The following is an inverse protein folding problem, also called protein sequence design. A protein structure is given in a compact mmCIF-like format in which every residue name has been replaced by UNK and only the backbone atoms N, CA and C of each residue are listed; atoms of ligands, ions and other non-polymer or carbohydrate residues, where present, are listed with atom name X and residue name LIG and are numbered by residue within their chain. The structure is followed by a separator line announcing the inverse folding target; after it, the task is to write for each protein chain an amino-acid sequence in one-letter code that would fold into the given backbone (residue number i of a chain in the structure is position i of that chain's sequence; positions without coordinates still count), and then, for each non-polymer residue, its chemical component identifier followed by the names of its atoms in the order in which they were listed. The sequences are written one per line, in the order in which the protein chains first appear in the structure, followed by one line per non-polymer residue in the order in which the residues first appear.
data_IF_627042476376
#
_entry.id   IF_627042476376
#
_cell.length_a   1.000
_cell.length_b   1.000
_cell.length_c   1.000
_cell.angle_alpha   90.00
_cell.angle_beta   90.00
_cell.angle_gamma   90.00
#
_symmetry.space_group_name_H-M   'P 1'
#
loop_
_entity.id
_entity.type
_entity.pdbx_description
1 polymer ?
#
# COMPACT_ATOMS: atom_id res chain seq x y z
N UNK A 1 4.71 31.29 -19.30
CA UNK A 1 4.34 30.09 -19.28
C UNK A 1 4.12 28.90 -17.85
N UNK A 2 3.79 29.02 -17.48
CA UNK A 2 2.97 27.95 -16.16
C UNK A 2 1.92 26.89 -16.37
N UNK A 3 1.84 26.49 -17.20
CA UNK A 3 0.46 25.89 -17.87
C UNK A 3 0.17 24.36 -17.62
N UNK A 4 1.27 23.61 -17.99
CA UNK A 4 1.39 21.99 -18.10
C UNK A 4 1.36 21.58 -16.55
N UNK A 5 1.36 22.42 -15.75
CA UNK A 5 1.62 21.43 -14.33
C UNK A 5 0.12 21.58 -13.16
N UNK A 6 -0.44 22.95 -13.92
CA UNK A 6 -1.78 22.73 -13.39
C UNK A 6 -2.75 22.27 -14.27
N UNK A 7 -2.61 22.20 -15.26
CA UNK A 7 -3.68 21.19 -16.04
C UNK A 7 -3.76 20.06 -15.78
N UNK A 8 -2.24 19.43 -15.58
CA UNK A 8 -2.28 18.42 -15.15
C UNK A 8 -2.77 17.92 -13.80
N UNK A 9 -2.32 18.64 -12.66
CA UNK A 9 -3.14 18.33 -11.56
C UNK A 9 -4.30 18.29 -11.70
N UNK A 10 -5.50 19.69 -12.48
CA UNK A 10 -6.54 19.73 -12.56
C UNK A 10 -7.23 18.29 -13.23
N UNK A 11 -6.26 17.55 -14.29
CA UNK A 11 -6.73 15.93 -14.79
C UNK A 11 -6.57 15.41 -13.24
N UNK A 12 -5.75 15.33 -12.48
CA UNK A 12 -5.50 14.20 -11.63
C UNK A 12 -6.65 14.58 -10.69
N UNK A 13 -7.51 15.59 -9.88
CA UNK A 13 -8.07 15.85 -8.98
C UNK A 13 -9.28 15.27 -9.67
N UNK A 14 -9.55 15.50 -10.79
CA UNK A 14 -11.05 14.77 -11.41
C UNK A 14 -10.56 13.47 -11.06
N UNK A 15 -9.86 12.51 -11.88
CA UNK A 15 -9.32 11.42 -11.76
C UNK A 15 -9.39 10.96 -10.24
N UNK A 16 -8.85 11.36 -9.21
CA UNK A 16 -9.12 11.47 -8.16
C UNK A 16 -10.36 10.89 -7.24
N UNK A 17 -11.42 12.41 -7.73
CA UNK A 17 -12.58 12.09 -7.07
C UNK A 17 -13.50 10.88 -8.19
N UNK A 18 -13.15 10.84 -9.29
CA UNK A 18 -13.63 9.72 -9.99
C UNK A 18 -13.64 8.08 -9.28
N UNK A 19 -12.16 8.13 -9.34
CA UNK A 19 -12.03 6.64 -8.90
C UNK A 19 -12.12 6.51 -6.85
N UNK A 20 -12.19 7.80 -6.65
CA UNK A 20 -12.57 7.51 -4.78
C UNK A 20 -14.47 7.09 -4.46
N UNK A 21 -14.83 7.80 -6.16
CA UNK A 21 -17.03 7.19 -6.27
C UNK A 21 -16.53 5.79 -6.08
N UNK A 22 -15.40 5.08 -6.81
CA UNK A 22 -15.59 3.40 -6.84
C UNK A 22 -14.91 3.00 -5.46
N UNK A 23 -14.67 3.39 -4.00
CA UNK A 23 -13.75 3.12 -2.97
C UNK A 23 -15.06 1.97 -2.63
N UNK A 24 -15.35 0.74 -2.14
CA UNK A 24 -16.31 0.38 -1.30
C UNK A 24 -15.55 0.00 -0.33
N UNK A 25 -16.43 0.35 1.71
CA UNK A 25 -15.81 0.28 2.85
C UNK A 25 -16.73 -0.24 3.30
N UNK A 26 -16.96 -1.71 2.68
CA UNK A 26 -17.72 -2.99 3.09
C UNK A 26 -16.97 -3.80 2.70
N UNK A 27 -17.38 -4.87 3.76
CA UNK A 27 -16.92 -6.17 3.27
C UNK A 27 -17.29 -6.98 2.17
N UNK A 28 -16.74 -7.40 1.03
CA UNK A 28 -17.55 -8.28 0.00
C UNK A 28 -17.11 -9.35 -0.19
N UNK A 29 -16.18 -9.64 0.41
CA UNK A 29 -15.98 -11.58 0.74
C UNK A 29 -16.81 -12.20 2.10
N UNK A 30 -16.60 -13.72 1.80
CA UNK A 30 -17.16 -14.30 2.77
C UNK A 30 -15.93 -14.54 4.13
N UNK A 31 -14.78 -14.41 3.88
CA UNK A 31 -13.37 -14.79 4.54
C UNK A 31 -13.67 -13.60 5.32
N UNK A 32 -14.58 -12.43 5.30
CA UNK A 32 -14.17 -11.05 6.07
C UNK A 32 -14.84 -11.55 7.06
N UNK A 33 -16.16 -12.18 6.76
CA UNK A 33 -17.23 -11.87 7.98
C UNK A 33 -16.65 -13.11 9.34
N UNK A 34 -15.74 -13.92 8.93
CA UNK A 34 -15.53 -15.02 9.91
C UNK A 34 -14.90 -14.07 10.86
N UNK A 35 -14.45 -14.21 12.00
CA UNK A 35 -14.27 -13.88 13.03
C UNK A 35 -12.76 -14.50 13.20
N UNK A 36 -12.30 -15.46 12.84
CA UNK A 36 -11.27 -16.17 12.59
C UNK A 36 -10.68 -16.16 11.15
N UNK A 37 -11.00 -15.48 10.01
CA UNK A 37 -10.91 -14.95 8.78
C UNK A 37 -10.73 -16.36 7.97
N UNK A 38 -11.88 -17.78 8.50
CA UNK A 38 -11.69 -18.94 7.72
C UNK A 38 -12.16 -18.77 6.28
N UNK A 39 -11.22 -19.41 5.31
CA UNK A 39 -11.56 -19.13 3.95
C UNK A 39 -10.37 -18.23 3.16
N UNK A 40 -9.57 -17.81 4.13
CA UNK A 40 -8.31 -16.68 3.68
C UNK A 40 -7.28 -17.78 4.02
N UNK A 41 -6.41 -17.70 2.36
CA UNK A 41 -5.50 -18.34 2.39
C UNK A 41 -4.34 -17.69 1.99
N UNK A 42 -4.05 -16.96 1.20
CA UNK A 42 -3.32 -15.68 0.74
C UNK A 42 -3.99 -14.18 1.06
N UNK A 43 -2.69 -13.43 1.66
CA UNK A 43 -2.44 -12.22 1.65
C UNK A 43 -0.97 -11.71 1.06
N UNK A 44 -1.09 -10.46 0.00
CA UNK A 44 -0.27 -9.59 -0.35
C UNK A 44 0.27 -8.53 0.58
N UNK A 45 1.96 -8.20 -0.09
CA UNK A 45 2.04 -7.14 0.15
C UNK A 45 2.86 -6.68 -1.02
N UNK A 46 2.49 -5.21 -0.84
CA UNK A 46 3.59 -4.10 -1.85
C UNK A 46 4.51 -2.46 -1.48
N UNK A 47 5.16 -2.52 -1.85
CA UNK A 47 6.22 -1.35 -0.96
C UNK A 47 6.65 -0.79 -2.40
N UNK A 48 6.98 0.35 -2.39
CA UNK A 48 7.55 1.20 -3.40
C UNK A 48 8.64 2.26 -2.62
N UNK A 49 10.02 1.90 -2.94
CA UNK A 49 11.09 2.11 -2.19
C UNK A 49 12.33 3.06 -3.26
N UNK A 50 12.25 3.75 -3.21
CA UNK A 50 13.49 4.77 -4.17
C UNK A 50 14.90 4.62 -3.90
N UNK A 51 15.13 4.59 -4.62
CA UNK A 51 17.19 4.53 -4.80
C UNK A 51 17.33 6.06 -3.70
N UNK A 52 18.48 5.74 -2.77
CA UNK A 52 19.06 6.76 -2.01
C UNK A 52 19.35 8.19 -3.17
N UNK A 53 18.72 9.10 -2.71
CA UNK A 53 19.33 10.31 -3.53
C UNK A 53 18.76 10.69 -5.24
N UNK A 54 17.75 9.53 -5.64
CA UNK A 54 16.60 9.36 -6.64
C UNK A 54 15.38 9.27 -6.50
N UNK A 55 14.67 10.14 -7.11
CA UNK A 55 13.75 11.11 -6.50
C UNK A 55 12.55 10.09 -8.25
N UNK A 56 12.85 9.38 -8.95
CA UNK A 56 12.76 9.23 -10.18
C UNK A 56 12.61 7.86 -10.08
N UNK A 57 13.96 6.90 -10.09
CA UNK A 57 13.83 5.70 -9.83
C UNK A 57 13.45 4.80 -8.50
N UNK A 58 13.07 3.60 -8.86
CA UNK A 58 12.35 3.01 -7.40
C UNK A 58 12.42 1.54 -7.67
N UNK A 59 12.25 0.62 -6.66
CA UNK A 59 11.72 -0.79 -6.86
C UNK A 59 10.42 -0.93 -6.53
N UNK A 60 9.76 -1.34 -7.17
CA UNK A 60 8.17 -1.71 -6.88
C UNK A 60 8.40 -3.21 -6.43
N UNK A 61 7.93 -3.80 -5.70
CA UNK A 61 7.67 -5.22 -4.42
C UNK A 61 6.37 -5.36 -4.55
N UNK A 62 6.17 -6.59 -5.38
CA UNK A 62 4.72 -7.63 -4.52
C UNK A 62 5.45 -9.07 -3.67
N UNK A 63 5.04 -9.30 -2.60
CA UNK A 63 5.04 -10.52 -2.30
C UNK A 63 3.51 -11.00 -1.87
N UNK A 64 3.22 -12.22 -1.82
CA UNK A 64 2.28 -13.47 -1.43
C UNK A 64 2.64 -13.85 -0.16
N UNK A 65 1.68 -14.36 0.46
CA UNK A 65 2.21 -15.09 1.79
C UNK A 65 0.88 -15.72 2.16
N UNK A 66 0.81 -17.20 2.53
CA UNK A 66 0.16 -17.97 3.00
C UNK A 66 -0.24 -17.20 4.06
N UNK A 67 -1.77 -17.31 4.50
CA UNK A 67 -2.34 -17.00 5.86
C UNK A 67 -2.89 -18.19 6.43
N UNK A 68 -2.80 -18.50 7.53
CA UNK A 68 -2.22 -17.83 8.98
C UNK A 68 -0.57 -17.72 8.55
N UNK A 69 -0.05 -18.40 8.62
CA UNK A 69 1.27 -18.88 8.62
C UNK A 69 2.38 -17.54 8.28
N UNK A 70 1.71 -16.84 7.34
CA UNK A 70 2.88 -15.65 6.87
C UNK A 70 4.34 -16.10 6.10
N UNK A 71 4.05 -17.42 5.63
CA UNK A 71 5.51 -18.06 4.62
C UNK A 71 5.56 -17.60 2.90
N UNK A 72 6.23 -16.75 2.63
CA UNK A 72 6.31 -16.40 1.35
C UNK A 72 6.09 -17.34 0.00
N UNK A 73 4.96 -17.35 -0.67
CA UNK A 73 4.54 -17.97 -1.56
C UNK A 73 5.11 -17.51 -2.79
N UNK A 74 5.47 -16.32 -3.00
CA UNK A 74 6.12 -15.63 -4.42
C UNK A 74 6.60 -13.90 -3.73
N UNK A 75 7.43 -13.60 -4.54
CA UNK A 75 8.06 -12.27 -4.92
C UNK A 75 8.31 -11.83 -5.67
N UNK A 76 8.02 -10.89 -5.81
CA UNK A 76 9.06 -10.34 -7.53
C UNK A 76 9.34 -8.38 -6.51
N UNK A 77 10.30 -8.22 -7.57
CA UNK A 77 10.74 -6.29 -7.92
C UNK A 77 11.41 -6.56 -9.19
N UNK A 78 11.11 -4.90 -9.30
CA UNK A 78 11.35 -4.91 -10.37
C UNK A 78 11.53 -3.16 -10.02
N UNK A 79 12.72 -2.95 -10.87
CA UNK A 79 13.46 -1.77 -10.46
C UNK A 79 12.64 -0.74 -11.95
N UNK A 80 11.67 0.16 -11.30
CA UNK A 80 11.15 0.97 -12.40
C UNK A 80 11.84 2.94 -12.47
N UNK A 81 11.05 3.07 -13.36
CA UNK A 81 11.17 4.46 -13.85
C UNK A 81 9.90 5.68 -13.35
N UNK A 82 9.69 6.46 -12.66
CA UNK A 82 8.80 6.86 -12.35
C UNK A 82 8.75 8.32 -13.28
N UNK A 83 7.78 8.32 -14.32
CA UNK A 83 7.51 9.09 -15.28
C UNK A 83 6.94 10.30 -14.59
N UNK A 84 5.65 10.10 -14.00
CA UNK A 84 5.15 10.95 -13.26
C UNK A 84 5.69 12.19 -12.13
N UNK A 85 5.58 13.47 -12.55
CA UNK A 85 6.13 14.68 -11.73
C UNK A 85 5.50 14.07 -10.09
N UNK A 86 6.53 14.71 -8.96
CA UNK A 86 6.12 14.73 -7.75
C UNK A 86 5.20 15.73 -7.42
N UNK A 87 3.53 15.30 -6.90
CA UNK A 87 2.72 16.16 -6.73
C UNK A 87 2.30 15.53 -5.23
N UNK A 88 2.36 16.55 -3.93
CA UNK A 88 1.90 16.32 -2.95
C UNK A 88 0.24 15.96 -3.25
N UNK A 89 0.39 14.69 -2.59
CA UNK A 89 -1.13 13.75 -2.31
C UNK A 89 -1.65 13.38 -4.12
N UNK A 90 -0.87 13.51 -5.06
CA UNK A 90 -1.26 12.75 -6.21
C UNK A 90 -0.27 11.52 -6.47
N UNK A 91 0.77 10.82 -5.12
CA UNK A 91 1.61 9.77 -5.15
C UNK A 91 1.19 8.44 -5.51
N UNK A 92 -0.28 8.60 -5.88
CA UNK A 92 -0.78 6.97 -6.30
C UNK A 92 -0.74 7.30 -7.64
N UNK A 93 -0.42 8.39 -8.89
CA UNK A 93 -0.39 8.07 -9.98
C UNK A 93 0.87 7.92 -10.34
N UNK A 94 1.64 8.10 -9.43
CA UNK A 94 3.28 7.62 -9.85
C UNK A 94 3.72 6.61 -9.26
N UNK A 95 2.74 6.03 -8.17
CA UNK A 95 3.29 4.69 -7.51
C UNK A 95 2.48 3.42 -7.61
N UNK A 96 0.90 3.41 -8.13
CA UNK A 96 0.16 2.41 -8.52
C UNK A 96 0.24 2.14 -10.09
N UNK A 97 0.68 2.69 -11.07
CA UNK A 97 1.32 2.06 -12.06
C UNK A 97 2.15 0.78 -11.92
N UNK A 98 3.22 1.02 -11.23
CA UNK A 98 4.38 -0.04 -11.11
C UNK A 98 3.73 -1.60 -10.60
N UNK A 99 3.26 -0.70 -9.46
CA UNK A 99 2.66 -2.06 -8.93
C UNK A 99 1.33 -3.04 -9.12
N UNK A 100 0.33 -2.32 -10.09
CA UNK A 100 -0.64 -2.42 -11.01
C UNK A 100 -0.24 -3.64 -11.75
N UNK A 101 0.93 -3.43 -12.64
CA UNK A 101 2.03 -4.25 -13.78
C UNK A 101 2.50 -5.82 -12.78
N UNK A 102 2.94 -5.53 -11.81
CA UNK A 102 3.41 -6.61 -10.34
C UNK A 102 2.20 -7.69 -9.93
N UNK A 103 1.06 -7.14 -10.09
CA UNK A 103 0.08 -7.94 -10.12
C UNK A 103 -0.69 -8.72 -11.07
N UNK A 104 -0.54 -7.47 -12.25
CA UNK A 104 -0.82 -8.33 -13.49
C UNK A 104 -0.14 -9.08 -14.01
N UNK A 105 1.70 -9.25 -14.01
CA UNK A 105 2.36 -9.87 -13.64
C UNK A 105 1.66 -11.65 -12.97
N UNK A 106 1.97 -11.30 -12.02
CA UNK A 106 1.93 -12.32 -10.89
C UNK A 106 0.02 -13.35 -11.56
N UNK A 107 -0.60 -12.53 -12.05
CA UNK A 107 -1.83 -13.09 -12.58
C UNK A 107 -1.78 -13.86 -13.94
N UNK A 108 -0.52 -13.37 -14.72
CA UNK A 108 -0.62 -13.64 -15.89
C UNK A 108 0.76 -15.17 -15.51
N UNK A 109 1.21 -15.95 -14.78
CA UNK A 109 2.36 -16.39 -14.73
C UNK A 109 1.92 -17.21 -13.74
N UNK A 110 1.14 -17.08 -12.69
CA UNK A 110 1.24 -17.74 -11.65
C UNK A 110 -0.65 -17.31 -11.18
N UNK A 111 -1.66 -17.32 -11.46
CA UNK A 111 -2.56 -17.07 -10.96
C UNK A 111 -3.55 -17.86 -9.77
N UNK A 112 -2.82 -18.55 -9.66
CA UNK A 112 -3.27 -19.53 -8.26
C UNK A 112 -2.89 -19.35 -7.40
N UNK A 113 -1.41 -17.88 -7.41
CA UNK A 113 -1.42 -17.55 -5.99
C UNK A 113 -1.25 -16.03 -5.79
N UNK A 114 -3.09 -15.47 -6.73
CA UNK A 114 -3.20 -14.07 -6.31
C UNK A 114 -3.13 -13.94 -5.37
N UNK A 115 -3.14 -12.88 -4.45
CA UNK A 115 -3.49 -12.60 -3.10
C UNK A 115 -5.33 -12.16 -2.85
N UNK A 116 -5.72 -12.88 -1.55
CA UNK A 116 -7.33 -12.24 -1.73
C UNK A 116 -7.58 -10.89 -1.27
N UNK A 117 -6.35 -10.15 -0.79
CA UNK A 117 -6.44 -8.89 0.20
C UNK A 117 -5.05 -8.53 -0.38
N UNK A 118 -4.60 -7.68 -0.47
CA UNK A 118 -2.90 -6.40 -0.36
C UNK A 118 -3.23 -5.51 0.52
N UNK A 119 -1.93 -5.60 0.96
CA UNK A 119 -1.51 -4.75 1.96
C UNK A 119 -0.63 -4.03 1.16
N UNK A 120 -0.87 -2.41 1.81
CA UNK A 120 -0.08 -1.70 0.74
C UNK A 120 0.56 -0.34 2.03
N UNK A 121 2.20 -0.40 1.89
CA UNK A 121 2.81 0.35 2.80
C UNK A 121 2.87 1.72 2.38
N UNK A 122 1.43 2.53 2.80
CA UNK A 122 0.93 3.56 2.65
C UNK A 122 -0.42 3.97 2.98
N UNK A 123 -1.27 5.02 2.91
CA UNK A 123 -2.47 5.25 3.23
C UNK A 123 -3.83 4.65 2.57
N UNK A 124 -4.53 4.84 2.51
CA UNK A 124 -6.34 4.42 2.20
C UNK A 124 -6.80 5.75 2.20
N UNK A 125 -7.98 5.79 2.63
CA UNK A 125 -9.20 6.61 2.87
C UNK A 125 -8.40 7.55 4.12
N UNK A 126 -7.38 6.90 4.78
CA UNK A 126 -6.85 8.16 5.57
C UNK A 126 -5.69 9.20 4.65
N UNK A 127 -6.22 9.52 4.03
CA UNK A 127 -5.40 10.64 3.12
C UNK A 127 -5.98 11.75 2.93
N UNK A 128 -5.73 13.02 3.23
CA UNK A 128 -6.82 14.08 3.10
C UNK A 128 -7.19 14.13 1.81
N UNK A 129 -7.13 13.83 1.09
CA UNK A 129 -8.02 13.32 -0.50
C UNK A 129 -9.07 12.44 0.01
N UNK A 130 -9.09 11.57 0.69
CA UNK A 130 -10.00 10.63 1.07
C UNK A 130 -9.34 9.10 0.36
N UNK A 131 -7.98 9.60 -1.11
CA UNK A 131 -7.76 8.86 -1.79
C UNK A 131 -6.57 8.17 -1.65
N UNK A 132 -5.36 7.74 -0.91
CA UNK A 132 -4.35 7.20 -0.95
C UNK A 132 -4.23 6.09 -2.00
N UNK A 133 -3.00 5.75 -1.42
CA UNK A 133 -2.20 4.46 -2.73
C UNK A 133 -3.21 3.37 -2.53
N UNK A 134 -3.70 2.99 -1.84
CA UNK A 134 -4.49 1.79 -0.98
C UNK A 134 -6.01 1.94 -1.83
N UNK A 135 -6.30 2.49 -1.58
CA UNK A 135 -7.64 2.92 -2.15
C UNK A 135 -7.22 2.61 -3.86
N UNK A 136 -6.26 3.61 -5.13
CA UNK A 136 -5.70 3.65 -6.06
C UNK A 136 -5.55 2.56 -6.10
N UNK A 137 -4.78 1.42 -5.63
CA UNK A 137 -4.55 -0.14 -6.14
C UNK A 137 -5.95 -0.77 -6.29
N UNK A 138 -6.29 -0.61 -4.76
CA UNK A 138 -7.43 -1.24 -5.10
C UNK A 138 -8.47 -1.37 -5.73
N UNK A 139 -9.43 -0.11 -5.85
CA UNK A 139 -10.32 0.17 -7.13
C UNK A 139 -9.46 -0.35 -8.38
N UNK A 140 -8.39 0.19 -8.90
CA UNK A 140 -7.39 -0.19 -10.11
C UNK A 140 -7.71 -2.33 -10.34
N UNK A 141 -7.28 -2.59 -8.99
CA UNK A 141 -7.21 -4.10 -8.74
C UNK A 141 -8.13 -4.66 -8.82
N UNK A 142 -9.50 -4.08 -8.24
CA UNK A 142 -10.73 -5.22 -7.77
C UNK A 142 -10.22 -5.61 -6.66
N UNK A 143 -9.13 -5.70 -5.73
CA UNK A 143 -8.96 -6.62 -4.86
C UNK A 143 -8.92 -5.91 -3.60
N UNK A 144 -9.80 -6.43 -2.43
CA UNK A 144 -8.89 -6.19 -0.79
C UNK A 144 -8.29 -5.05 -0.39
N UNK A 145 -8.15 -4.56 -0.45
CA UNK A 145 -6.96 -3.51 -0.02
C UNK A 145 -6.93 -2.85 1.39
N UNK A 146 -5.99 -2.94 2.11
CA UNK A 146 -5.61 -2.33 3.30
C UNK A 146 -4.24 -1.11 3.26
N UNK A 147 -4.35 0.01 3.58
CA UNK A 147 -3.43 1.00 3.73
C UNK A 147 -2.75 0.94 4.92
N UNK A 148 -1.33 0.43 5.09
CA UNK A 148 -0.64 0.70 6.56
C UNK A 148 0.34 1.23 6.47
N UNK A 149 0.03 2.30 6.87
CA UNK A 149 1.19 3.78 7.18
C UNK A 149 2.27 3.57 8.29
N UNK A 150 3.76 4.11 8.30
CA UNK A 150 4.38 3.87 9.30
C UNK A 150 4.29 4.68 10.39
N UNK A 151 3.92 6.08 9.71
CA UNK A 151 3.81 7.64 10.14
C UNK A 151 2.42 8.19 10.27
N UNK A 152 2.19 9.08 11.54
CA UNK A 152 0.81 10.01 10.73
C UNK A 152 1.18 10.40 9.58
N UNK A 153 -0.05 10.63 8.63
CA UNK A 153 0.26 11.79 7.53
C UNK A 153 0.04 13.19 7.75
N UNK A 154 1.11 13.96 8.45
CA UNK A 154 0.62 15.20 8.71
C UNK A 154 0.62 16.42 7.51
N UNK A 155 -0.64 16.72 6.90
CA UNK A 155 -0.72 17.46 6.10
C UNK A 155 -1.72 18.95 6.43
N UNK A 156 -0.98 19.78 6.18
CA UNK A 156 -1.52 21.03 6.68
C UNK A 156 -3.23 20.87 6.22
N UNK A 157 -3.79 20.89 7.39
CA UNK A 157 -5.54 20.53 7.42
C UNK A 157 -5.99 19.12 7.86
N UNK A 158 -5.14 18.28 7.77
CA UNK A 158 -5.41 17.24 8.60
C UNK A 158 -5.69 17.50 9.95
N UNK A 159 -6.24 17.99 10.87
CA UNK A 159 -6.11 18.01 12.96
C UNK A 159 -6.25 16.41 13.46
N UNK A 160 -4.98 16.17 13.93
CA UNK A 160 -5.38 14.93 14.97
C UNK A 160 -7.20 14.82 15.30
N UNK A 161 -7.57 14.56 14.89
CA UNK A 161 -9.16 13.49 15.42
C UNK A 161 -9.27 13.06 15.95
N UNK A 162 -10.19 12.43 16.72
CA UNK A 162 -10.25 11.38 17.73
C UNK A 162 -9.99 10.13 16.46
N UNK A 163 -11.14 10.15 15.50
CA UNK A 163 -11.37 8.89 14.54
C UNK A 163 -9.49 8.88 14.05
N UNK A 164 -8.44 9.64 13.97
CA UNK A 164 -7.04 9.29 13.61
C UNK A 164 -6.32 8.38 15.02
N UNK A 165 -6.95 8.86 15.77
CA UNK A 165 -6.63 7.97 17.36
C UNK A 165 -7.38 5.84 16.81
N UNK A 166 -8.34 5.79 16.15
CA UNK A 166 -9.34 4.45 16.24
C UNK A 166 -8.75 3.89 15.46
N UNK A 167 -7.95 4.71 14.22
CA UNK A 167 -7.07 3.94 12.94
C UNK A 167 -5.89 3.78 13.34
N UNK A 168 -5.39 4.49 14.89
CA UNK A 168 -3.92 3.85 15.27
C UNK A 168 -3.68 2.55 15.79
N UNK A 169 -3.38 1.32 15.16
CA UNK A 169 -3.15 0.33 15.67
C UNK A 169 -1.63 0.05 16.48
N UNK A 170 -1.40 -0.37 17.47
CA UNK A 170 -0.12 -0.94 18.37
C UNK A 170 -0.46 -2.37 18.02
N UNK A 171 0.44 -2.49 16.91
CA UNK A 171 0.56 -3.65 16.43
C UNK A 171 1.19 -4.87 17.69
N UNK A 172 1.74 -4.77 18.62
CA UNK A 172 1.96 -5.17 19.61
C UNK A 172 2.48 -4.41 21.36
N UNK A 173 2.44 -4.92 22.18
CA UNK A 173 2.67 -4.60 23.83
C UNK A 173 4.09 -3.68 23.88
N UNK A 174 4.96 -4.61 23.22
CA UNK A 174 6.37 -3.90 23.19
C UNK A 174 6.54 -2.74 22.14
N UNK A 175 6.00 -2.80 21.11
CA UNK A 175 5.95 -1.39 20.02
C UNK A 175 5.67 -0.04 20.61
N UNK A 176 6.56 0.44 20.80
CA UNK A 176 6.91 2.08 21.19
C UNK A 176 6.04 3.02 19.91
N UNK A 177 5.93 2.65 18.88
CA UNK A 177 5.55 3.19 17.81
C UNK A 177 3.79 2.39 17.05
N UNK A 178 3.30 3.04 17.12
CA UNK A 178 1.72 2.13 16.31
C UNK A 178 2.07 2.37 15.07
N UNK A 179 1.23 1.90 14.20
CA UNK A 179 1.05 1.51 12.49
C UNK A 179 -0.17 2.01 12.34
N UNK A 180 -0.46 2.70 11.73
CA UNK A 180 -2.34 3.75 11.01
C UNK A 180 -2.70 2.63 10.24
N UNK A 181 -3.49 2.31 10.31
CA UNK A 181 -4.57 1.30 9.29
C UNK A 181 -5.52 1.89 9.02
N UNK A 182 -5.62 1.96 7.40
CA UNK A 182 -6.57 2.96 6.37
C UNK A 182 -7.49 1.38 5.76
N UNK A 183 -8.88 2.05 5.54
CA UNK A 183 -10.08 0.85 4.52
C UNK A 183 -8.98 1.42 3.46
N UNK A 184 -8.50 0.68 2.43
CA UNK A 184 -7.98 0.74 0.83
C UNK A 184 -9.26 0.92 -0.07
N UNK A 185 -10.03 -0.74 0.02
CA UNK A 185 -10.97 -0.65 -0.92
C UNK A 185 -11.76 -2.45 -0.43
N UNK A 186 -12.99 -2.82 -0.90
CA UNK A 186 -14.05 -3.57 -0.32
C UNK A 186 -13.15 -4.62 0.87
N UNK A 187 -13.07 -3.16 2.12
CA UNK A 187 -13.19 -4.03 3.17
C UNK A 187 -13.70 -2.91 4.33
N UNK A 188 -14.01 -3.65 5.09
CA UNK A 188 -14.49 -2.33 6.53
C UNK A 188 -13.58 -2.14 7.31
N UNK A 189 -12.99 -0.49 8.46
CA UNK A 189 -12.25 -0.23 9.25
C UNK A 189 -11.76 -1.58 9.88
N UNK A 190 -13.09 -1.75 11.03
CA UNK A 190 -12.77 -3.43 11.65
C UNK A 190 -11.90 -4.73 11.09
N UNK A 191 -12.54 -4.53 10.05
CA UNK A 191 -11.83 -6.27 9.48
C UNK A 191 -10.45 -5.71 8.87
N UNK A 192 -9.86 -4.48 8.51
CA UNK A 192 -8.85 -4.42 8.23
C UNK A 192 -7.79 -3.95 9.16
N UNK A 193 -8.62 -3.64 10.42
CA UNK A 193 -7.60 -3.57 11.90
C UNK A 193 -7.10 -4.80 12.79
N UNK A 194 -8.68 -5.48 12.33
CA UNK A 194 -8.11 -7.23 12.95
C UNK A 194 -7.75 -8.15 12.15
N UNK A 195 -7.40 -8.35 10.81
CA UNK A 195 -6.58 -8.49 9.49
C UNK A 195 -5.33 -8.20 9.77
N UNK A 196 -4.84 -6.91 9.75
CA UNK A 196 -3.58 -6.38 10.02
C UNK A 196 -3.11 -6.63 11.43
N UNK A 197 -3.80 -6.80 12.45
CA UNK A 197 -3.37 -7.19 13.91
C UNK A 197 -2.78 -8.92 13.59
N UNK A 198 -3.48 -9.83 12.77
CA UNK A 198 -2.98 -11.29 12.72
C UNK A 198 -2.05 -11.61 12.09
N UNK A 199 -1.74 -10.66 10.92
CA UNK A 199 -0.48 -10.08 10.02
C UNK A 199 0.63 -9.84 10.71
N UNK A 200 0.64 -9.07 12.27
CA UNK A 200 1.90 -9.15 12.81
C UNK A 200 2.52 -10.03 13.29
N UNK A 201 3.35 -10.54 13.27
CA UNK A 201 4.83 -11.27 13.75
C UNK A 201 5.50 -10.47 14.29
N UNK A 202 5.53 -9.24 14.30
CA UNK A 202 6.30 -7.95 14.82
C UNK A 202 5.55 -6.47 14.84
N UNK A 203 6.34 -5.44 15.02
CA UNK A 203 5.35 -3.89 14.91
C UNK A 203 4.81 -4.33 13.27
N UNK A 204 5.57 -4.50 12.24
CA UNK A 204 5.13 -4.18 11.27
C UNK A 204 4.38 -5.31 10.49
N UNK A 205 3.25 -5.12 10.24
CA UNK A 205 2.79 -6.82 9.84
C UNK A 205 3.30 -7.22 8.37
N UNK A 206 3.41 -8.97 8.57
CA UNK A 206 4.54 -9.53 7.40
C UNK A 206 4.07 -9.32 6.10
N UNK A 207 3.15 -8.91 5.79
CA UNK A 207 3.30 -8.90 4.23
C UNK A 207 4.02 -7.52 3.59
N UNK A 208 3.89 -6.33 4.57
CA UNK A 208 4.43 -5.41 4.53
C UNK A 208 6.24 -5.39 4.74
N UNK A 209 6.24 -6.05 5.81
CA UNK A 209 7.80 -6.23 6.10
C UNK A 209 8.39 -7.05 5.64
N UNK A 210 7.85 -8.15 3.94
CA UNK A 210 8.81 -8.48 3.80
C UNK A 210 8.37 -8.10 2.13
N UNK A 211 7.54 -6.88 2.00
CA UNK A 211 7.85 -6.29 0.85
C UNK A 211 8.28 -5.17 0.40
N UNK A 212 9.13 -4.94 1.41
CA UNK A 212 10.29 -3.69 1.63
C UNK A 212 11.55 -4.41 1.21
N UNK A 213 11.77 -3.17 -0.02
CA UNK A 213 13.04 -3.58 -0.59
C UNK A 213 13.90 -3.59 0.81
N UNK A 214 15.04 -4.73 0.42
CA UNK A 214 16.42 -4.85 1.44
C UNK A 214 17.12 -4.81 0.76
N UNK A 215 17.90 -3.49 1.29
CA UNK A 215 19.26 -2.74 0.50
C UNK A 215 20.15 -2.97 0.06
N UNK A 216 20.13 -4.59 0.06
CA UNK A 216 21.14 -5.07 -0.29
C UNK A 216 20.81 -6.77 -1.08
N UNK A 217 20.41 -6.71 -2.33
CA UNK A 217 21.06 -8.40 -3.23
C UNK A 217 19.76 -8.94 -3.84
N UNK A 218 18.28 -8.22 -4.07
CA UNK A 218 17.16 -8.84 -4.94
C UNK A 218 16.55 -8.10 -5.85
N UNK A 219 17.19 -6.63 -6.01
CA UNK A 219 16.88 -6.09 -7.05
C UNK A 219 17.79 -6.49 -8.31
N UNK A 220 17.66 -6.92 -9.45
CA UNK A 220 18.56 -7.27 -10.65
C UNK A 220 19.25 -6.10 -11.09
N UNK A 221 19.92 -5.40 -10.21
CA UNK A 221 20.56 -4.22 -11.19
C UNK A 221 22.17 -4.33 -11.18
N UNK A 222 23.27 -4.24 -12.17
CA UNK A 222 24.85 -4.54 -11.85
C UNK A 222 25.36 -4.58 -10.85
N UNK A 223 25.05 -3.23 -10.07
CA UNK A 223 25.61 -2.68 -8.91
C UNK A 223 24.59 -2.46 -7.14
N UNK A 224 25.62 -2.96 -6.36
CA UNK A 224 24.73 -2.00 -4.96
C UNK A 224 23.90 -1.10 -5.12
N UNK A 225 22.63 -1.07 -5.14
CA UNK A 225 21.94 0.36 -5.08
C UNK A 225 21.40 0.10 -3.47
N UNK A 226 21.80 0.95 -3.12
CA UNK A 226 21.20 1.95 -1.98
C UNK A 226 19.71 2.15 -1.88
N UNK A 227 18.83 0.99 -2.08
CA UNK A 227 17.36 1.78 -1.57
C UNK A 227 16.98 2.33 -0.44
N UNK A 228 16.15 3.82 -0.40
CA UNK A 228 15.67 3.96 0.93
C UNK A 228 14.56 3.76 1.23
N UNK A 229 13.68 3.33 2.14
CA UNK A 229 12.30 2.87 2.97
C UNK A 229 11.72 4.51 2.58
N UNK A 230 10.54 4.51 2.31
CA UNK A 230 9.60 5.95 2.01
C UNK A 230 9.57 6.92 2.95
N UNK A 231 10.52 7.09 4.18
CA UNK A 231 10.24 7.77 5.47
C UNK A 231 10.64 9.74 4.65
N UNK A 232 10.87 9.43 3.57
CA UNK A 232 11.34 11.21 3.28
C UNK A 232 10.52 11.98 2.01
N UNK A 233 9.64 11.26 1.95
CA UNK A 233 8.60 11.71 1.01
C UNK A 233 7.27 12.25 1.78
N UNK A 234 7.15 12.06 2.62
CA UNK A 234 6.10 12.72 3.05
C UNK A 234 6.42 14.38 4.15
N UNK A 235 6.31 15.38 3.09
CA UNK A 235 6.58 16.52 3.79
C UNK A 235 5.58 17.14 2.50
#
# INVERSE_FOLDING_TARGET
MAAPEAELVLKWEREQARLRESVKEEDTEDWQRSPDFSGLKRVGGVDLSFIKGDDINACAHLVVLTYPHMKVLYEDCKMVTLNAPYVAGFLGFREAPPLLQALEKLKNVQPNLMPQVLFVDGNGLFHYREFGLACHLGVLSDLPCVGVAKNLLHVEGVVRSEEHQSQALRSSHSSIKPVYVSVGHRITLDTAVRLTHTCCLYRVPEPIRQSVSKSEGHCSHPDPVRIQPRWWIST
#
